data_IF_144099289260
#
_entry.id   IF_144099289260
#
_cell.length_a   1.000
_cell.length_b   1.000
_cell.length_c   1.000
_cell.angle_alpha   90.00
_cell.angle_beta   90.00
_cell.angle_gamma   90.00
#
_symmetry.space_group_name_H-M   'P 1'
#
loop_
_entity.id
_entity.type
_entity.pdbx_description
1 polymer ?
#
# COMPACT_ATOMS: atom_id res chain seq x y z
N UNK A 1 -44.69 -31.67 35.71
CA UNK A 1 -43.93 -30.30 35.41
C UNK A 1 -42.58 -29.75 35.99
N UNK A 2 -42.31 -29.57 37.10
CA UNK A 2 -41.16 -29.34 37.54
C UNK A 2 -39.68 -30.09 37.47
N UNK A 3 -39.74 -31.37 36.57
CA UNK A 3 -38.86 -32.11 36.36
C UNK A 3 -38.38 -31.88 35.41
N UNK A 4 -39.71 -31.86 34.34
CA UNK A 4 -39.87 -32.07 32.28
C UNK A 4 -38.97 -30.00 32.43
N UNK A 5 -39.06 -29.24 33.04
CA UNK A 5 -38.60 -28.28 32.85
C UNK A 5 -36.66 -28.30 33.59
N UNK A 6 -36.71 -29.05 34.22
CA UNK A 6 -35.09 -29.07 34.48
C UNK A 6 -34.43 -29.82 33.42
N UNK A 7 -35.16 -31.47 33.13
CA UNK A 7 -34.53 -32.16 31.77
C UNK A 7 -34.64 -30.95 30.65
N UNK A 8 -35.75 -30.02 30.66
CA UNK A 8 -35.07 -29.10 29.25
C UNK A 8 -34.20 -28.34 29.22
N UNK A 9 -33.82 -27.57 30.21
CA UNK A 9 -32.80 -26.64 30.59
C UNK A 9 -31.55 -27.30 30.82
N UNK A 10 -31.30 -29.01 31.04
CA UNK A 10 -29.98 -29.66 30.83
C UNK A 10 -29.42 -29.83 29.41
N UNK A 11 -30.59 -30.23 28.82
CA UNK A 11 -30.54 -30.45 26.80
C UNK A 11 -30.16 -29.26 26.33
N UNK A 12 -30.79 -27.89 27.05
CA UNK A 12 -30.61 -26.71 26.04
C UNK A 12 -29.04 -25.94 26.62
N UNK A 13 -28.68 -26.80 27.50
CA UNK A 13 -27.32 -26.09 28.12
C UNK A 13 -26.26 -27.06 27.41
N UNK A 14 -26.43 -28.49 27.27
CA UNK A 14 -25.88 -29.06 26.74
C UNK A 14 -25.98 -28.73 24.89
N UNK A 15 -26.53 -28.38 24.62
CA UNK A 15 -26.79 -28.20 22.90
C UNK A 15 -25.99 -26.83 22.83
N UNK A 16 -26.26 -25.66 24.14
CA UNK A 16 -25.42 -24.89 24.14
C UNK A 16 -23.46 -24.76 24.15
N UNK A 17 -23.34 -25.74 24.81
CA UNK A 17 -22.01 -26.06 25.10
C UNK A 17 -21.33 -26.49 24.26
N UNK A 18 -22.10 -27.15 23.11
CA UNK A 18 -21.50 -28.20 22.00
C UNK A 18 -21.38 -27.29 20.83
N UNK A 19 -22.72 -25.84 20.67
CA UNK A 19 -22.21 -25.69 19.74
C UNK A 19 -21.07 -24.37 19.55
N UNK A 20 -20.85 -23.78 21.00
CA UNK A 20 -19.97 -22.51 21.65
C UNK A 20 -18.20 -23.75 21.15
N UNK A 21 -18.51 -24.98 21.91
CA UNK A 21 -17.19 -25.30 21.60
C UNK A 21 -16.77 -26.24 19.95
N UNK A 22 -17.67 -25.80 19.26
CA UNK A 22 -17.80 -26.43 17.83
C UNK A 22 -17.09 -24.59 17.51
N UNK A 23 -17.56 -24.12 17.27
CA UNK A 23 -17.41 -22.22 17.35
C UNK A 23 -15.61 -22.20 17.77
N UNK A 24 -15.59 -22.38 18.65
CA UNK A 24 -14.36 -22.46 19.40
C UNK A 24 -13.24 -23.03 18.83
N UNK A 25 -13.35 -24.02 18.09
CA UNK A 25 -12.56 -25.19 18.22
C UNK A 25 -11.75 -24.64 16.51
N UNK A 26 -13.07 -24.11 15.36
CA UNK A 26 -13.21 -23.71 14.22
C UNK A 26 -12.45 -22.60 13.97
N UNK A 27 -12.48 -21.57 15.21
CA UNK A 27 -11.69 -20.16 15.16
C UNK A 27 -10.44 -20.49 15.42
N UNK A 28 -9.88 -21.75 16.32
CA UNK A 28 -8.74 -22.38 16.67
C UNK A 28 -7.87 -22.62 15.40
N UNK A 29 -8.19 -23.52 14.33
CA UNK A 29 -7.92 -23.70 13.08
C UNK A 29 -7.73 -22.84 12.14
N UNK A 30 -8.07 -21.43 12.21
CA UNK A 30 -8.46 -20.21 11.30
C UNK A 30 -6.54 -19.19 11.84
N UNK A 31 -6.33 -19.53 13.25
CA UNK A 31 -5.41 -18.72 13.68
C UNK A 31 -4.17 -19.39 13.94
N UNK A 32 -4.10 -20.89 13.66
CA UNK A 32 -3.26 -21.83 12.83
C UNK A 32 -2.46 -21.75 11.49
N UNK A 33 -3.44 -21.53 10.41
CA UNK A 33 -3.66 -21.15 9.42
C UNK A 33 -3.06 -19.88 8.89
N UNK A 34 -3.09 -19.05 10.28
CA UNK A 34 -2.39 -17.53 9.80
C UNK A 34 -0.96 -17.20 10.50
N UNK A 35 -0.40 -18.54 11.45
CA UNK A 35 0.67 -18.53 11.73
C UNK A 35 1.89 -19.90 11.76
N UNK A 36 0.93 -20.34 10.53
CA UNK A 36 1.32 -21.05 9.80
C UNK A 36 2.17 -21.71 8.35
N UNK A 37 2.09 -20.28 7.53
CA UNK A 37 2.45 -19.75 6.54
C UNK A 37 3.72 -18.74 6.68
N UNK A 38 3.99 -18.58 8.17
CA UNK A 38 5.30 -18.32 7.65
C UNK A 38 6.41 -19.14 8.80
N UNK A 39 6.75 -20.08 8.16
CA UNK A 39 8.00 -21.37 8.03
C UNK A 39 7.98 -22.08 7.09
N UNK A 40 8.63 -22.42 6.50
CA UNK A 40 9.44 -23.10 5.70
C UNK A 40 8.90 -23.28 4.42
N UNK A 41 9.44 -22.54 3.57
CA UNK A 41 10.01 -22.70 2.47
C UNK A 41 11.19 -21.90 1.75
N UNK A 42 12.61 -22.13 2.66
CA UNK A 42 13.99 -21.72 2.59
C UNK A 42 14.45 -22.75 1.30
N UNK A 43 14.48 -22.53 0.11
CA UNK A 43 15.68 -23.46 -0.46
C UNK A 43 16.89 -22.38 -0.12
N UNK A 44 17.70 -22.88 0.23
CA UNK A 44 19.26 -22.66 0.46
C UNK A 44 19.17 -21.28 -0.27
N UNK A 45 18.99 -19.98 -0.52
CA UNK A 45 19.48 -19.01 -1.07
C UNK A 45 20.47 -18.39 -0.30
N UNK A 46 21.90 -18.38 -1.06
CA UNK A 46 22.89 -17.97 -0.56
C UNK A 46 22.74 -16.48 -0.90
N UNK A 47 22.92 -15.64 0.37
CA UNK A 47 23.42 -14.56 0.50
C UNK A 47 24.07 -13.55 -0.58
N UNK A 48 23.16 -13.52 -1.90
CA UNK A 48 24.00 -12.98 -2.73
C UNK A 48 22.88 -11.52 -2.10
N UNK A 49 23.45 -10.13 -2.24
CA UNK A 49 23.33 -9.12 -1.18
C UNK A 49 22.03 -8.98 -2.10
N UNK A 50 21.05 -8.98 -1.26
CA UNK A 50 19.89 -8.05 -2.14
C UNK A 50 20.02 -6.93 -2.41
N UNK A 51 20.58 -6.28 -3.86
CA UNK A 51 20.79 -4.43 -3.51
C UNK A 51 19.20 -4.21 -3.25
N UNK A 52 19.04 -3.35 -2.35
CA UNK A 52 18.34 -2.72 -2.09
C UNK A 52 17.66 -2.26 -3.28
N UNK A 53 15.87 -2.70 -3.38
CA UNK A 53 15.49 -1.79 -4.36
C UNK A 53 15.62 0.05 -4.18
N UNK A 54 16.12 0.98 -5.08
CA UNK A 54 16.34 1.82 -5.16
C UNK A 54 14.84 2.53 -5.70
N UNK A 55 13.93 3.47 -5.32
CA UNK A 55 13.27 4.10 -5.62
C UNK A 55 13.29 5.80 -5.39
N UNK A 56 14.07 6.64 -5.66
CA UNK A 56 14.16 7.82 -5.21
C UNK A 56 13.56 8.94 -6.22
N UNK A 57 12.46 9.50 -5.59
CA UNK A 57 11.98 11.16 -6.01
C UNK A 57 13.00 12.06 -6.09
N UNK A 58 13.20 12.29 -7.45
CA UNK A 58 13.86 14.06 -7.22
C UNK A 58 12.98 15.32 -7.52
N UNK A 59 11.70 14.79 -8.17
CA UNK A 59 10.71 16.29 -8.45
C UNK A 59 9.36 15.47 -8.23
N UNK A 60 8.05 16.00 -7.77
CA UNK A 60 8.32 17.23 -7.39
C UNK A 60 9.20 17.18 -5.63
N UNK A 61 9.30 18.00 -5.04
CA UNK A 61 9.61 17.86 -3.79
C UNK A 61 8.37 17.82 -2.38
N UNK A 62 8.42 16.94 -1.54
CA UNK A 62 7.37 16.86 -0.82
C UNK A 62 7.03 18.11 -0.06
N UNK A 63 5.21 18.76 -0.55
CA UNK A 63 4.80 19.39 0.49
C UNK A 63 4.95 20.66 -0.26
N UNK A 64 5.56 20.53 -1.74
CA UNK A 64 5.58 21.29 -3.01
C UNK A 64 4.26 22.16 -3.34
N UNK A 65 4.12 23.67 -3.57
CA UNK A 65 2.91 24.25 -4.29
C UNK A 65 3.38 24.08 -5.57
N UNK A 66 2.46 24.02 -6.51
CA UNK A 66 2.34 24.12 -7.73
C UNK A 66 1.13 24.86 -8.14
N UNK A 67 1.33 26.36 -9.19
CA UNK A 67 0.52 26.88 -10.07
C UNK A 67 -0.02 26.57 -10.72
N UNK A 68 0.40 25.45 -11.43
CA UNK A 68 -0.56 24.34 -12.76
C UNK A 68 -1.19 23.27 -12.17
N UNK A 69 -2.13 23.05 -13.18
CA UNK A 69 -3.19 21.63 -12.80
C UNK A 69 -2.45 20.43 -13.23
N UNK A 70 -1.16 20.63 -13.31
CA UNK A 70 -0.25 19.47 -14.14
C UNK A 70 1.15 19.46 -13.39
N UNK A 71 1.94 18.40 -12.97
CA UNK A 71 2.70 18.20 -12.32
C UNK A 71 3.92 17.33 -13.03
N UNK A 72 5.04 17.43 -12.73
CA UNK A 72 6.15 16.71 -13.70
C UNK A 72 6.62 15.83 -12.43
N UNK A 73 6.66 14.37 -12.45
CA UNK A 73 7.11 13.57 -11.71
C UNK A 73 8.62 12.38 -11.96
N UNK A 74 9.18 12.78 -11.67
CA UNK A 74 10.42 13.05 -11.86
C UNK A 74 11.82 12.11 -10.83
N UNK A 75 12.40 11.11 -10.71
CA UNK A 75 13.14 10.19 -10.63
C UNK A 75 13.67 9.14 -10.89
N UNK A 76 14.52 8.32 -9.97
CA UNK A 76 15.36 7.32 -10.54
C UNK A 76 15.03 5.83 -9.48
N UNK A 77 14.90 4.92 -10.60
CA UNK A 77 14.58 3.62 -10.04
C UNK A 77 15.73 2.38 -10.62
N UNK A 78 15.63 1.18 -10.76
CA UNK A 78 15.98 0.44 -11.26
C UNK A 78 15.66 0.64 -13.19
N UNK A 79 16.46 0.23 -13.58
CA UNK A 79 16.65 0.35 -14.92
C UNK A 79 15.67 -0.18 -16.14
N UNK A 80 15.10 0.03 -17.09
CA UNK A 80 14.42 -0.54 -17.73
C UNK A 80 12.69 -1.01 -16.80
N UNK A 81 12.57 -0.91 -15.30
CA UNK A 81 11.33 -0.88 -14.50
C UNK A 81 10.24 -0.13 -15.00
N UNK A 82 9.17 -0.83 -14.62
CA UNK A 82 7.86 -0.36 -14.70
C UNK A 82 7.57 0.83 -13.43
N UNK A 83 7.56 2.13 -14.07
CA UNK A 83 7.29 2.99 -12.97
C UNK A 83 5.46 3.69 -12.94
N UNK A 84 4.85 3.46 -11.86
CA UNK A 84 3.48 4.05 -11.97
C UNK A 84 3.03 5.24 -10.99
N UNK A 85 2.53 6.20 -11.30
CA UNK A 85 1.94 7.49 -10.45
C UNK A 85 0.71 7.36 -10.60
N UNK A 86 0.07 7.82 -9.54
CA UNK A 86 -1.70 7.51 -9.34
C UNK A 86 -1.48 9.00 -8.47
N UNK A 87 -2.25 9.60 -9.11
CA UNK A 87 -3.20 10.88 -8.09
C UNK A 87 -4.41 10.91 -8.37
N UNK A 88 -5.37 11.45 -7.16
CA UNK A 88 -6.81 11.33 -7.36
C UNK A 88 -7.66 11.53 -8.51
N UNK A 89 -6.95 12.58 -9.39
CA UNK A 89 -7.58 12.24 -10.87
C UNK A 89 -6.83 11.94 -11.96
N UNK A 90 -5.97 11.33 -11.82
CA UNK A 90 -5.22 11.28 -13.00
C UNK A 90 -4.47 9.38 -12.49
N UNK A 91 -4.15 8.85 -13.38
CA UNK A 91 -3.08 7.90 -13.51
C UNK A 91 -2.21 7.75 -14.54
N UNK A 92 -0.67 7.35 -14.18
CA UNK A 92 0.12 7.29 -15.62
C UNK A 92 1.18 6.16 -15.18
N UNK A 93 1.62 5.55 -16.45
CA UNK A 93 2.84 4.85 -16.18
C UNK A 93 4.13 5.18 -16.97
N UNK A 94 4.76 4.46 -17.06
CA UNK A 94 6.32 4.97 -17.85
C UNK A 94 7.13 4.29 -17.50
N UNK A 95 8.06 3.44 -18.54
CA UNK A 95 9.20 2.80 -18.73
C UNK A 95 10.29 3.46 -18.20
N UNK A 96 11.43 3.08 -16.87
CA UNK A 96 12.58 3.83 -16.90
C UNK A 96 13.67 3.74 -17.77
N UNK A 97 14.50 4.74 -18.26
CA UNK A 97 15.56 4.10 -18.95
C UNK A 97 16.63 3.26 -19.03
N UNK A 98 17.50 3.20 -19.68
CA UNK A 98 18.78 2.13 -19.66
C UNK A 98 19.59 2.92 -18.09
N UNK A 99 19.63 4.06 -18.13
CA UNK A 99 20.29 4.39 -15.75
C UNK A 99 19.11 4.76 -15.18
N UNK A 100 17.79 4.30 -15.36
CA UNK A 100 17.12 4.03 -14.19
C UNK A 100 15.93 5.26 -13.80
N UNK A 101 16.14 6.59 -15.03
CA UNK A 101 15.25 7.84 -15.02
C UNK A 101 14.18 7.23 -15.58
N UNK A 102 13.54 8.08 -14.46
CA UNK A 102 12.24 8.75 -15.68
C UNK A 102 11.33 9.61 -15.10
N UNK A 103 10.46 10.18 -15.98
CA UNK A 103 9.95 11.32 -16.05
C UNK A 103 8.46 10.90 -16.69
N UNK A 104 7.04 11.70 -15.92
CA UNK A 104 5.91 11.63 -16.86
C UNK A 104 5.43 13.24 -16.10
N UNK A 105 4.42 13.64 -17.43
CA UNK A 105 3.17 14.63 -15.98
C UNK A 105 1.90 14.07 -15.89
N UNK A 106 1.56 14.34 -14.41
CA UNK A 106 0.46 13.88 -14.01
C UNK A 106 -0.43 15.37 -13.77
N UNK A 107 -1.96 14.81 -13.91
CA UNK A 107 -2.96 16.09 -13.44
C UNK A 107 -2.92 15.66 -12.28
N UNK A 108 -3.40 17.21 -11.36
CA UNK A 108 -3.61 17.29 -10.12
C UNK A 108 -4.81 18.05 -9.84
N UNK A 109 -5.55 17.57 -8.77
CA UNK A 109 -7.03 18.31 -8.65
C UNK A 109 -6.64 19.85 -7.73
N UNK A 110 -7.72 20.95 -7.81
CA UNK A 110 -7.40 22.05 -6.61
C UNK A 110 -7.16 21.61 -5.52
N UNK A 111 -6.16 21.93 -4.95
CA UNK A 111 -6.37 21.96 -3.23
C UNK A 111 -4.52 20.65 -3.27
N UNK A 112 -5.06 19.98 -1.82
CA UNK A 112 -3.94 18.60 -1.74
C UNK A 112 -4.27 17.37 -2.56
N UNK A 113 -3.14 17.21 -3.42
CA UNK A 113 -3.34 15.82 -3.99
C UNK A 113 -1.97 15.25 -3.53
N UNK A 114 -2.20 13.57 -2.87
CA UNK A 114 -1.29 12.74 -2.49
C UNK A 114 -0.94 12.06 -4.09
N UNK A 115 0.40 12.20 -4.31
CA UNK A 115 0.56 11.36 -5.54
C UNK A 115 1.08 9.67 -4.76
N UNK A 116 0.85 9.18 -5.47
CA UNK A 116 1.08 7.16 -5.16
C UNK A 116 2.18 6.89 -6.58
N UNK A 117 3.65 6.71 -5.82
CA UNK A 117 4.45 6.35 -6.90
C UNK A 117 5.13 4.81 -6.90
N UNK A 118 4.93 4.20 -7.60
CA UNK A 118 5.61 2.50 -7.27
C UNK A 118 6.05 2.10 -8.50
N UNK A 119 6.97 1.40 -8.24
CA UNK A 119 8.18 0.99 -9.34
C UNK A 119 8.04 -0.61 -8.92
N UNK A 120 7.90 -1.47 -10.17
CA UNK A 120 7.71 -2.86 -10.07
C UNK A 120 8.84 -3.75 -10.79
N UNK A 121 9.65 -4.53 -10.34
CA UNK A 121 10.12 -5.27 -10.57
C UNK A 121 10.04 -6.28 -11.42
N UNK A 122 11.15 -7.18 -11.89
CA UNK A 122 10.34 -8.57 -13.10
C UNK A 122 10.48 -9.70 -12.21
N UNK A 123 10.95 -9.93 -10.49
CA UNK A 123 10.76 -10.52 -9.99
C UNK A 123 8.81 -10.34 -9.08
N UNK A 124 8.24 -9.41 -9.57
CA UNK A 124 7.21 -8.78 -9.08
C UNK A 124 6.94 -8.38 -7.35
N UNK A 125 8.24 -7.74 -6.96
CA UNK A 125 8.20 -7.27 -5.90
C UNK A 125 8.41 -5.52 -6.35
N UNK A 126 7.83 -5.07 -5.16
CA UNK A 126 7.09 -3.34 -5.82
C UNK A 126 7.93 -2.68 -4.32
N UNK A 127 7.89 -1.13 -4.41
CA UNK A 127 8.17 -0.11 -3.57
C UNK A 127 7.77 1.21 -3.96
N UNK A 128 7.31 1.70 -2.92
CA UNK A 128 6.19 2.69 -3.28
C UNK A 128 6.95 3.61 -2.30
N UNK A 129 6.38 4.82 -3.03
CA UNK A 129 7.31 6.13 -2.44
C UNK A 129 5.37 7.21 -2.31
N UNK A 130 5.03 7.74 -1.47
CA UNK A 130 4.08 8.67 -1.54
C UNK A 130 4.63 10.25 -1.64
N UNK A 131 4.25 10.91 -2.71
CA UNK A 131 4.59 12.69 -2.37
C UNK A 131 3.36 13.76 -2.21
N UNK A 132 3.21 14.22 -1.49
CA UNK A 132 2.21 15.16 -1.21
C UNK A 132 2.12 16.75 -2.25
N UNK A 133 1.94 16.96 -2.97
CA UNK A 133 1.71 18.62 -3.63
C UNK A 133 0.55 18.97 -3.32
N UNK A 134 0.47 20.37 -3.47
CA UNK A 134 -0.70 21.29 -3.76
C UNK A 134 -1.10 22.00 -4.55
N UNK A 135 -1.77 22.25 -5.73
CA UNK A 135 -2.13 23.14 -6.21
C UNK A 135 -2.76 23.93 -6.08
N UNK A 136 -2.69 24.96 -6.24
CA UNK A 136 -3.04 26.32 -6.26
C UNK A 136 -2.97 27.19 -7.14
N UNK A 137 -3.84 28.07 -8.00
CA UNK A 137 -4.07 29.18 -8.53
C UNK A 137 -3.60 31.00 -7.57
N UNK A 138 -3.18 30.75 -6.54
CA UNK A 138 -3.00 31.87 -5.30
C UNK A 138 -1.58 31.64 -5.38
N UNK A 139 -1.45 33.30 -5.73
CA UNK A 139 -0.07 33.42 -5.83
C UNK A 139 0.47 33.75 -4.64
N UNK A 140 1.81 33.25 -3.79
CA UNK A 140 2.38 33.41 -2.54
C UNK A 140 3.77 34.54 -2.66
N UNK A 141 3.77 34.39 -3.72
CA UNK A 141 5.25 35.24 -3.96
C UNK A 141 5.05 36.56 -3.79
N UNK A 142 3.95 37.41 -4.18
CA UNK A 142 3.13 39.03 -4.57
C UNK A 142 3.08 39.33 -2.50
N UNK A 143 3.06 38.30 -2.07
CA UNK A 143 2.86 39.14 -0.25
C UNK A 143 4.58 39.37 0.30
N UNK A 144 5.62 39.03 -0.41
CA UNK A 144 6.89 38.72 0.17
C UNK A 144 7.80 39.93 0.01
N UNK A 145 7.00 41.09 -0.50
CA UNK A 145 7.49 42.02 -1.53
C UNK A 145 7.11 43.58 -0.36
N UNK A 146 6.34 43.41 0.57
CA UNK A 146 5.59 44.98 1.14
C UNK A 146 7.02 44.55 2.65
#
# INVERSE_FOLDING_TARGET
MKKEVIVAIIVGFSLGLVITYGVYRAQSSLSQKAAKDEASNQPANQDLPVSPILLSITQPMEGSISDQDTVSVGGITQKNTLVTVISPSDHQAVQADELGNFSLDIALESGPNRLTVTSFNEDGSKQEKVINVIYSTYDFESESKE
#
